data_IF_513764085184
#
_entry.id   IF_513764085184
#
_cell.length_a   1.000
_cell.length_b   1.000
_cell.length_c   1.000
_cell.angle_alpha   90.00
_cell.angle_beta   90.00
_cell.angle_gamma   90.00
#
_symmetry.space_group_name_H-M   'P 1'
#
loop_
_entity.id
_entity.type
_entity.pdbx_description
1 polymer ?
#
# COMPACT_ATOMS: atom_id res chain seq x y z
N UNK A 1 -4.43 14.44 2.43
CA UNK A 1 -3.63 14.77 2.69
C UNK A 1 -2.17 13.81 2.49
N UNK A 2 -0.99 14.19 2.74
CA UNK A 2 0.63 13.31 2.31
C UNK A 2 0.79 13.22 3.97
N UNK A 3 1.09 11.72 4.14
CA UNK A 3 1.52 10.80 5.64
C UNK A 3 2.59 11.01 5.43
N UNK A 4 3.27 11.44 6.27
CA UNK A 4 4.60 10.92 6.41
C UNK A 4 4.82 9.49 7.19
N UNK A 5 5.98 9.24 6.75
CA UNK A 5 6.24 8.05 7.84
C UNK A 5 6.93 7.77 9.11
N UNK A 6 7.73 9.22 9.50
CA UNK A 6 7.96 9.38 10.74
C UNK A 6 7.58 11.00 10.95
N UNK A 7 6.53 11.06 11.25
CA UNK A 7 5.72 12.49 11.16
C UNK A 7 6.48 13.04 13.04
N UNK A 8 6.58 14.39 13.53
CA UNK A 8 6.78 14.78 14.68
C UNK A 8 5.82 15.81 14.83
N UNK A 9 4.79 15.64 16.39
CA UNK A 9 4.20 16.35 17.05
C UNK A 9 5.09 18.10 17.06
N UNK A 10 4.39 19.33 16.59
CA UNK A 10 5.28 20.33 16.16
C UNK A 10 5.56 21.17 17.78
N UNK A 11 6.95 21.61 17.78
CA UNK A 11 7.86 22.22 19.36
C UNK A 11 6.72 23.27 19.49
N UNK A 12 6.08 24.01 18.71
CA UNK A 12 5.11 25.33 18.72
C UNK A 12 3.71 24.75 18.48
N UNK A 13 2.99 24.76 19.22
CA UNK A 13 1.48 23.62 19.28
C UNK A 13 0.24 25.23 19.64
N UNK A 14 -0.58 24.53 19.29
CA UNK A 14 -1.70 25.69 19.78
C UNK A 14 -2.77 24.88 21.10
N UNK A 15 -2.65 24.23 21.40
CA UNK A 15 -3.02 22.91 22.40
C UNK A 15 -4.19 22.03 22.05
N UNK A 16 -4.46 22.22 20.95
CA UNK A 16 -5.35 21.52 19.67
C UNK A 16 -5.17 20.29 19.22
N UNK A 17 -3.88 19.63 19.28
CA UNK A 17 -3.03 19.21 18.20
C UNK A 17 -3.84 17.61 19.28
N UNK A 18 -3.56 17.34 20.30
CA UNK A 18 -4.46 16.36 21.17
C UNK A 18 -5.39 15.83 20.75
N UNK A 19 -6.53 17.06 20.69
CA UNK A 19 -8.25 16.84 20.78
C UNK A 19 -8.54 16.40 19.20
N UNK A 20 -7.40 17.06 18.46
CA UNK A 20 -7.64 17.46 17.20
C UNK A 20 -7.50 15.45 16.36
N UNK A 21 -6.42 15.21 17.30
CA UNK A 21 -5.96 13.68 16.61
C UNK A 21 -6.93 12.87 17.62
N UNK A 22 -7.81 12.45 18.43
CA UNK A 22 -8.00 11.91 19.14
C UNK A 22 -9.69 12.03 18.40
N UNK A 23 -10.04 13.07 18.14
CA UNK A 23 -11.22 13.45 17.59
C UNK A 23 -11.60 13.17 16.32
N UNK A 24 -10.25 13.01 15.66
CA UNK A 24 -10.39 12.76 13.93
C UNK A 24 -11.05 11.45 13.64
N UNK A 25 -10.88 10.33 14.61
CA UNK A 25 -11.10 8.84 14.27
C UNK A 25 -9.98 8.50 13.48
N UNK A 26 -8.76 8.98 13.36
CA UNK A 26 -7.45 8.28 13.20
C UNK A 26 -6.38 7.52 14.01
N UNK A 27 -6.99 7.61 15.51
CA UNK A 27 -6.25 7.30 16.53
C UNK A 27 -7.22 5.62 17.09
N UNK A 28 -6.46 5.12 17.83
CA UNK A 28 -7.16 3.57 18.29
C UNK A 28 -7.51 3.99 19.65
N UNK A 29 -8.99 4.53 20.32
CA UNK A 29 -8.67 4.72 21.36
C UNK A 29 -9.73 3.42 22.40
N UNK A 30 -9.01 3.08 23.62
CA UNK A 30 -9.40 2.79 24.41
C UNK A 30 -11.38 3.28 25.47
N UNK A 31 -11.77 2.10 25.25
CA UNK A 31 -13.06 2.00 25.70
C UNK A 31 -13.59 1.94 26.91
N UNK A 32 -12.56 0.94 27.79
CA UNK A 32 -12.65 0.91 29.10
C UNK A 32 -11.12 0.76 29.87
N UNK A 33 -11.11 1.29 30.98
CA UNK A 33 -10.13 1.65 31.91
C UNK A 33 -9.79 -0.15 32.22
N UNK A 34 -8.37 -0.18 31.93
CA UNK A 34 -7.45 -1.43 32.33
C UNK A 34 -6.00 -1.26 32.50
N UNK A 35 -5.73 -2.46 32.12
CA UNK A 35 -4.28 -2.85 32.27
C UNK A 35 -3.83 -2.98 30.80
N UNK A 36 -2.92 -2.89 30.13
CA UNK A 36 -2.46 -3.26 28.88
C UNK A 36 -1.81 -4.86 29.04
N UNK A 37 -2.27 -5.81 28.62
CA UNK A 37 -1.74 -7.11 29.16
C UNK A 37 -0.80 -7.77 27.81
N UNK A 38 -0.89 -7.11 26.76
CA UNK A 38 -0.37 -7.59 25.51
C UNK A 38 -0.61 -6.64 24.13
N UNK A 39 0.67 -6.36 23.77
CA UNK A 39 1.10 -5.15 22.70
C UNK A 39 1.85 -6.20 21.52
N UNK A 40 1.34 -5.90 20.49
CA UNK A 40 1.50 -6.31 18.97
C UNK A 40 1.45 -5.50 18.19
N UNK A 41 1.89 -5.32 17.12
CA UNK A 41 2.12 -4.35 15.61
C UNK A 41 0.52 -4.20 15.39
N UNK A 42 0.18 -5.71 15.59
CA UNK A 42 -1.52 -5.70 14.84
C UNK A 42 -2.60 -5.34 15.98
N UNK A 43 -2.51 -5.81 16.99
CA UNK A 43 -3.47 -5.97 18.18
C UNK A 43 -2.84 -5.00 19.49
N UNK A 44 -3.84 -4.83 20.46
CA UNK A 44 -3.13 -4.26 21.83
C UNK A 44 -4.67 -4.88 22.54
N UNK A 45 -4.12 -5.27 23.82
CA UNK A 45 -4.83 -6.39 24.62
C UNK A 45 -5.21 -5.32 25.76
N UNK A 46 -6.23 -5.14 26.17
CA UNK A 46 -6.04 -4.80 27.73
C UNK A 46 -7.05 -5.32 28.29
N UNK A 47 -6.44 -5.45 29.60
CA UNK A 47 -7.01 -6.10 30.53
C UNK A 47 -8.32 -4.99 31.11
N UNK A 48 -9.59 -5.56 31.60
CA UNK A 48 -10.57 -4.43 32.13
C UNK A 48 -9.91 -4.58 33.71
N UNK A 49 -9.79 -3.59 34.52
CA UNK A 49 -10.13 -3.54 36.14
C UNK A 49 -10.66 -2.52 36.86
N UNK A 50 -11.23 -2.85 37.72
CA UNK A 50 -12.00 -2.19 38.57
C UNK A 50 -11.79 -2.46 40.10
N UNK A 51 -12.29 -1.10 40.58
CA UNK A 51 -12.31 -1.35 42.27
C UNK A 51 -13.23 -2.00 42.65
N UNK A 52 -13.53 -2.75 43.70
CA UNK A 52 -14.41 -3.52 44.41
C UNK A 52 -13.70 -3.52 46.03
N UNK A 53 -14.24 -3.09 47.02
CA UNK A 53 -14.37 -2.96 48.46
C UNK A 53 -12.26 -2.57 48.30
N UNK A 54 -12.13 -1.96 47.75
CA UNK A 54 -10.68 -1.64 47.69
C UNK A 54 -9.66 -2.50 47.20
N UNK A 55 -10.26 -3.75 46.73
CA UNK A 55 -9.07 -4.55 45.29
C UNK A 55 -9.73 -4.16 44.70
N UNK A 56 -8.70 -4.50 43.53
CA UNK A 56 -8.08 -4.40 41.90
C UNK A 56 -8.94 -5.56 41.87
N UNK A 57 -9.96 -5.84 40.94
CA UNK A 57 -10.47 -7.06 40.62
C UNK A 57 -10.32 -7.12 38.80
N UNK A 58 -9.82 -7.69 38.27
CA UNK A 58 -9.12 -8.14 36.61
C UNK A 58 -10.82 -8.60 36.09
N UNK A 59 -11.21 -8.15 35.31
CA UNK A 59 -12.99 -8.51 34.03
C UNK A 59 -12.22 -8.54 32.92
N UNK A 60 -12.94 -8.70 31.60
CA UNK A 60 -13.15 -9.48 30.53
C UNK A 60 -11.20 -8.51 29.80
N UNK A 61 -10.87 -9.17 29.07
CA UNK A 61 -10.37 -9.14 27.69
C UNK A 61 -10.07 -7.78 26.47
N UNK A 62 -10.83 -6.64 26.28
CA UNK A 62 -10.68 -6.22 25.14
C UNK A 62 -9.42 -6.32 24.04
N UNK A 63 -9.67 -5.91 22.85
CA UNK A 63 -9.03 -6.69 21.61
C UNK A 63 -9.32 -5.62 20.69
N UNK A 64 -8.46 -4.48 20.66
CA UNK A 64 -8.16 -3.47 19.95
C UNK A 64 -7.55 -4.00 18.49
N UNK A 65 -8.14 -4.27 17.56
CA UNK A 65 -7.49 -3.84 15.74
C UNK A 65 -6.89 -2.84 15.31
N UNK A 66 -5.87 -3.03 15.12
CA UNK A 66 -4.64 -2.05 14.49
C UNK A 66 -4.77 -2.09 12.76
N UNK A 67 -5.36 -0.96 11.87
CA UNK A 67 -5.27 -0.96 10.57
C UNK A 67 -3.41 -0.97 10.09
N UNK A 68 -3.30 -1.94 9.45
CA UNK A 68 -1.88 -1.70 9.00
C UNK A 68 -1.88 -1.65 7.36
N UNK A 69 -1.02 -0.72 6.65
CA UNK A 69 -0.41 -0.07 5.23
C UNK A 69 -1.76 -0.69 4.69
N UNK A 70 -3.09 0.06 4.92
CA UNK A 70 -4.73 0.05 4.59
C UNK A 70 -3.92 1.58 3.40
N UNK A 71 -4.34 1.11 1.99
CA UNK A 71 -4.45 1.82 1.14
C UNK A 71 -5.47 2.76 1.49
N UNK A 72 -5.24 4.55 1.03
CA UNK A 72 -6.39 5.67 1.50
C UNK A 72 -6.93 5.94 -0.11
N UNK A 73 -8.05 6.19 -0.40
CA UNK A 73 -8.90 6.80 -1.36
C UNK A 73 -7.55 7.88 -2.37
N UNK A 74 -6.96 8.52 -1.56
CA UNK A 74 -6.06 9.34 -2.31
C UNK A 74 -4.66 8.67 -2.31
N UNK A 75 -4.25 7.03 -2.41
CA UNK A 75 -3.39 6.46 -2.60
C UNK A 75 -1.90 6.64 -1.29
N UNK A 76 -2.76 7.72 -0.36
CA UNK A 76 -1.58 7.56 1.02
C UNK A 76 -1.58 6.40 2.11
N UNK A 77 -0.41 5.65 2.77
CA UNK A 77 -0.76 4.84 3.37
C UNK A 77 -1.49 5.35 4.57
N UNK A 78 -2.71 4.62 5.06
CA UNK A 78 -3.22 4.69 6.60
C UNK A 78 -2.31 3.27 7.57
N UNK A 79 -1.78 4.22 8.55
CA UNK A 79 -1.28 2.99 9.30
C UNK A 79 -0.95 3.16 10.96
N UNK A 80 -1.28 2.44 11.65
CA UNK A 80 -2.02 2.56 12.63
C UNK A 80 -0.44 1.75 13.51
N UNK A 81 0.07 2.39 14.90
CA UNK A 81 1.21 2.07 15.66
C UNK A 81 0.79 2.40 16.97
N UNK A 82 0.47 1.35 17.58
CA UNK A 82 0.47 1.38 18.71
C UNK A 82 1.55 2.02 19.80
N UNK A 83 1.33 3.11 20.55
CA UNK A 83 2.03 3.54 21.83
C UNK A 83 1.99 3.65 23.00
N UNK A 84 1.48 2.20 23.80
CA UNK A 84 1.35 1.88 24.85
C UNK A 84 2.11 0.58 25.24
N UNK A 85 2.69 0.77 26.01
CA UNK A 85 3.50 -0.93 26.21
C UNK A 85 2.52 -1.61 27.03
N UNK A 86 3.26 -3.03 27.48
CA UNK A 86 2.59 -4.09 28.42
C UNK A 86 2.82 -3.64 29.60
N UNK A 87 1.72 -4.06 30.43
CA UNK A 87 1.56 -2.98 31.55
C UNK A 87 1.09 -1.83 32.19
N UNK A 88 0.93 -1.06 30.91
CA UNK A 88 0.62 0.34 31.28
C UNK A 88 -0.83 0.60 31.40
N UNK A 89 -0.82 1.30 32.47
CA UNK A 89 -2.54 1.34 32.74
C UNK A 89 -3.21 2.39 31.91
N UNK A 90 -4.45 2.22 31.86
CA UNK A 90 -5.38 2.99 31.05
C UNK A 90 -6.68 3.19 31.06
N UNK A 91 -6.94 4.71 30.91
CA UNK A 91 -8.55 4.98 31.39
C UNK A 91 -9.05 5.11 29.97
N UNK A 92 -10.55 5.42 29.65
CA UNK A 92 -11.59 5.22 28.83
C UNK A 92 -11.51 6.42 28.22
N UNK A 93 -11.25 6.31 27.06
CA UNK A 93 -10.98 7.66 25.81
C UNK A 93 -9.23 7.75 25.56
N UNK A 94 -8.59 6.97 26.38
CA UNK A 94 -7.03 7.13 26.14
C UNK A 94 -6.64 6.35 25.07
N UNK A 95 -5.50 7.05 24.04
CA UNK A 95 -5.53 6.87 23.03
C UNK A 95 -4.44 5.10 23.02
N UNK A 96 -4.45 4.23 22.17
CA UNK A 96 -3.95 3.35 22.61
C UNK A 96 -2.80 2.97 21.31
N UNK A 97 -3.08 4.07 19.96
CA UNK A 97 -2.33 4.40 18.97
C UNK A 97 -2.84 4.88 18.09
N UNK A 98 -1.24 5.26 17.52
CA UNK A 98 -1.36 6.28 16.86
C UNK A 98 -2.22 6.47 15.26
N UNK A 99 -2.73 7.38 14.94
CA UNK A 99 -3.02 6.81 13.41
C UNK A 99 -1.92 7.33 12.24
N UNK A 100 -2.17 7.49 11.22
CA UNK A 100 -1.57 8.79 9.98
C UNK A 100 -1.65 10.04 10.29
N UNK A 101 -0.48 10.37 10.78
CA UNK A 101 0.25 11.66 10.66
C UNK A 101 -0.12 12.12 12.34
N UNK A 102 -0.16 11.46 13.16
CA UNK A 102 0.20 11.11 14.97
C UNK A 102 1.73 10.90 15.11
N UNK A 103 1.86 11.72 16.75
CA UNK A 103 2.77 10.95 17.18
C UNK A 103 2.32 11.46 18.32
N UNK A 104 2.12 10.35 19.27
CA UNK A 104 1.75 10.34 20.97
C UNK A 104 0.55 10.71 21.25
N UNK A 105 -0.16 10.14 20.62
CA UNK A 105 -1.54 10.95 20.62
C UNK A 105 -1.69 12.27 20.01
N UNK A 106 -0.89 13.59 19.45
CA UNK A 106 -0.79 14.44 19.25
C UNK A 106 -1.21 14.53 17.65
N UNK A 107 -1.87 15.50 16.56
CA UNK A 107 -1.26 15.52 15.88
C UNK A 107 -0.36 16.30 14.90
N UNK A 108 0.54 15.34 13.81
CA UNK A 108 2.04 15.42 12.95
C UNK A 108 2.13 15.31 12.15
N UNK A 109 1.86 16.78 11.25
CA UNK A 109 1.59 16.56 10.11
C UNK A 109 2.76 16.66 9.41
N UNK A 110 4.38 16.79 9.94
CA UNK A 110 5.53 17.40 9.10
C UNK A 110 6.42 16.79 9.83
N UNK A 111 7.73 17.56 10.21
CA UNK A 111 8.38 17.64 10.82
C UNK A 111 9.74 18.42 11.92
N UNK A 112 9.59 18.68 12.53
CA UNK A 112 10.95 19.91 13.27
C UNK A 112 11.89 19.81 12.70
N UNK A 113 12.47 20.68 11.89
CA UNK A 113 13.66 21.02 11.28
C UNK A 113 14.02 22.67 11.51
N UNK A 114 15.60 22.78 12.03
CA UNK A 114 16.31 23.57 11.94
C UNK A 114 16.24 24.51 10.73
N UNK A 115 15.82 26.07 11.03
CA UNK A 115 15.84 26.64 9.83
C UNK A 115 16.79 27.86 10.12
N UNK A 116 17.84 27.91 8.42
CA UNK A 116 18.50 29.58 8.39
C UNK A 116 17.55 30.30 7.81
N UNK A 117 17.67 31.58 8.30
CA UNK A 117 16.96 32.58 7.72
C UNK A 117 17.88 33.84 6.69
N UNK A 118 18.11 33.50 5.73
CA UNK A 118 19.20 34.06 4.96
C UNK A 118 18.77 33.94 3.61
N UNK A 119 19.91 35.03 3.23
CA UNK A 119 19.91 34.88 1.29
C UNK A 119 21.19 34.23 1.15
N UNK A 120 20.91 33.01 0.06
CA UNK A 120 21.74 32.43 -0.40
C UNK A 120 21.61 32.01 -2.17
N UNK A 121 22.91 32.69 -2.46
CA UNK A 121 23.05 32.59 -3.91
C UNK A 121 21.90 32.95 -4.99
N UNK A 122 20.68 33.61 -4.63
CA UNK A 122 19.36 33.64 -5.33
C UNK A 122 18.79 32.05 -5.52
N UNK A 123 19.37 30.62 -5.02
CA UNK A 123 18.48 29.20 -4.98
C UNK A 123 16.73 29.48 -4.13
N UNK A 124 17.27 30.58 -2.62
CA UNK A 124 15.89 31.10 -2.46
C UNK A 124 15.36 32.50 -2.79
N UNK A 125 15.22 32.49 -4.10
CA UNK A 125 14.73 33.63 -4.52
C UNK A 125 13.26 33.54 -4.57
N UNK A 126 12.87 34.61 -3.63
CA UNK A 126 10.97 34.69 -4.08
C UNK A 126 10.75 33.98 -2.60
N UNK A 127 9.55 32.44 -2.73
CA UNK A 127 9.27 32.04 -2.68
C UNK A 127 10.09 30.11 -2.71
N UNK A 128 10.91 30.07 -3.26
CA UNK A 128 11.75 28.89 -3.26
C UNK A 128 12.72 28.77 -2.15
N UNK A 129 12.82 27.37 -1.70
CA UNK A 129 12.53 27.29 -0.25
C UNK A 129 13.86 26.18 -0.40
N UNK A 130 15.77 26.08 0.10
CA UNK A 130 16.79 25.26 -0.21
C UNK A 130 16.36 24.39 1.05
N UNK A 131 16.72 23.28 0.59
CA UNK A 131 16.85 21.92 1.12
C UNK A 131 18.44 21.41 1.43
N UNK A 132 18.65 21.21 2.82
CA UNK A 132 19.64 20.20 2.99
C UNK A 132 19.62 18.45 2.36
N UNK A 133 20.73 18.41 2.04
CA UNK A 133 20.10 16.54 1.13
C UNK A 133 20.24 16.17 2.45
N UNK A 134 20.67 16.05 3.33
CA UNK A 134 20.55 15.63 4.93
C UNK A 134 18.64 14.95 5.09
N UNK A 135 18.15 16.05 5.02
CA UNK A 135 16.83 15.59 4.86
C UNK A 135 16.03 14.45 4.06
N UNK A 136 16.83 13.92 2.65
CA UNK A 136 16.43 13.44 2.12
C UNK A 136 17.06 11.90 2.46
N UNK A 137 18.73 12.11 2.76
CA UNK A 137 19.67 10.94 3.45
C UNK A 137 18.59 9.87 4.56
N UNK A 138 17.93 11.42 5.55
CA UNK A 138 17.66 10.54 6.45
C UNK A 138 16.21 10.39 7.05
N UNK A 139 15.60 9.81 5.70
CA UNK A 139 14.17 9.98 5.01
C UNK A 139 13.21 11.18 5.82
N UNK A 140 13.17 11.81 6.17
CA UNK A 140 12.73 13.24 6.86
C UNK A 140 11.35 13.48 6.50
N UNK A 141 11.31 14.03 5.24
CA UNK A 141 10.34 13.89 4.33
C UNK A 141 9.91 13.04 3.18
N UNK A 142 9.70 11.94 3.80
CA UNK A 142 9.11 10.56 3.07
C UNK A 142 7.80 9.96 3.31
N UNK A 143 7.46 9.82 2.53
CA UNK A 143 5.85 9.21 2.31
C UNK A 143 5.70 7.70 1.92
N UNK A 144 4.98 7.11 2.17
CA UNK A 144 4.36 6.23 1.78
C UNK A 144 2.96 5.81 0.65
N UNK A 145 3.58 5.38 -0.54
CA UNK A 145 1.83 5.38 -1.41
C UNK A 145 1.81 4.00 -1.71
N UNK A 146 0.46 3.53 -2.08
CA UNK A 146 -0.49 2.46 -1.89
C UNK A 146 -1.06 2.81 -3.43
N UNK A 147 -0.20 2.26 -4.30
CA UNK A 147 -1.07 2.12 -5.84
C UNK A 147 -1.57 0.87 -5.98
N UNK A 148 -3.13 1.11 -6.57
CA UNK A 148 -3.54 -0.11 -7.15
C UNK A 148 -3.79 -0.11 -8.73
N UNK A 149 -3.31 -1.54 -8.99
CA UNK A 149 -3.58 -1.93 -10.37
C UNK A 149 -4.20 -3.13 -10.98
N UNK A 150 -4.87 -2.96 -11.59
CA UNK A 150 -5.88 -4.19 -12.11
C UNK A 150 -5.92 -4.46 -13.39
N UNK A 151 -6.12 -5.89 -13.14
CA UNK A 151 -6.20 -6.25 -14.74
C UNK A 151 -7.50 -7.19 -14.84
N UNK A 152 -8.12 -7.03 -16.08
CA UNK A 152 -9.73 -8.55 -15.81
C UNK A 152 -9.17 -9.05 -17.18
N UNK A 153 -9.97 -10.15 -16.80
CA UNK A 153 -10.55 -11.58 -18.41
C UNK A 153 -11.59 -10.94 -18.76
N UNK A 154 -11.67 -10.98 -19.50
CA UNK A 154 -12.92 -11.37 -20.11
C UNK A 154 -13.55 -11.82 -21.36
N UNK A 155 -15.00 -12.36 -21.88
CA UNK A 155 -15.23 -13.04 -23.23
C UNK A 155 -15.05 -12.08 -24.57
N UNK A 156 -14.02 -12.43 -24.84
CA UNK A 156 -14.76 -11.58 -26.01
C UNK A 156 -14.99 -12.81 -27.63
N UNK A 157 -15.41 -12.17 -28.88
CA UNK A 157 -15.89 -12.75 -29.76
C UNK A 157 -15.11 -13.61 -30.55
N UNK A 158 -13.96 -13.73 -30.40
CA UNK A 158 -13.01 -14.56 -30.56
C UNK A 158 -12.30 -15.41 -29.71
N UNK A 159 -12.59 -15.43 -28.27
CA UNK A 159 -12.14 -16.31 -27.46
C UNK A 159 -12.25 -15.74 -25.54
N UNK A 160 -12.36 -16.54 -25.02
CA UNK A 160 -11.98 -15.75 -23.37
C UNK A 160 -10.27 -14.92 -23.41
N UNK A 161 -10.27 -14.41 -22.82
CA UNK A 161 -8.81 -13.63 -22.36
C UNK A 161 -8.35 -14.12 -20.92
N UNK A 162 -7.47 -14.68 -20.73
CA UNK A 162 -6.82 -15.79 -20.27
C UNK A 162 -5.97 -15.20 -19.16
N UNK A 163 -5.91 -15.46 -18.01
CA UNK A 163 -4.51 -14.60 -16.83
C UNK A 163 -3.45 -16.18 -17.31
N UNK A 164 -2.86 -15.68 -17.58
CA UNK A 164 -1.60 -17.43 -17.50
C UNK A 164 -0.19 -16.49 -17.38
N UNK A 165 0.33 -17.84 -16.69
CA UNK A 165 2.19 -17.76 -16.75
C UNK A 165 2.68 -17.59 -18.77
N UNK A 166 1.89 -18.13 -19.36
CA UNK A 166 2.25 -18.70 -21.03
C UNK A 166 1.71 -17.90 -21.37
N UNK A 167 3.17 -16.79 -21.79
CA UNK A 167 2.46 -15.20 -22.48
C UNK A 167 4.30 -15.13 -23.19
N UNK A 168 3.41 -15.15 -25.13
CA UNK A 168 4.71 -15.14 -26.22
C UNK A 168 4.92 -14.15 -26.09
N UNK A 169 6.72 -14.35 -26.67
CA UNK A 169 7.47 -13.28 -26.75
C UNK A 169 7.86 -12.89 -25.85
N UNK A 170 7.33 -13.59 -24.27
CA UNK A 170 8.65 -12.52 -23.25
C UNK A 170 9.35 -14.08 -22.41
N UNK A 171 10.42 -14.00 -22.07
CA UNK A 171 11.65 -14.92 -21.41
C UNK A 171 11.39 -14.78 -20.38
N UNK A 172 12.19 -16.09 -19.64
CA UNK A 172 12.34 -16.69 -18.23
C UNK A 172 12.20 -15.79 -17.58
N UNK A 173 13.44 -14.94 -17.67
CA UNK A 173 13.42 -13.61 -16.55
C UNK A 173 12.50 -12.78 -16.39
N UNK A 174 11.44 -12.56 -16.97
CA UNK A 174 10.98 -11.70 -17.09
C UNK A 174 9.33 -12.01 -16.21
N UNK A 175 9.43 -13.59 -16.43
CA UNK A 175 8.23 -14.35 -15.74
C UNK A 175 8.74 -14.92 -13.76
N UNK A 176 9.88 -14.31 -13.34
CA UNK A 176 10.47 -15.13 -12.53
C UNK A 176 9.44 -14.60 -10.99
N UNK A 177 9.24 -13.72 -11.24
CA UNK A 177 8.27 -13.49 -9.80
C UNK A 177 6.96 -13.84 -10.19
N UNK A 178 6.36 -14.44 -11.46
CA UNK A 178 5.02 -14.47 -11.09
C UNK A 178 4.94 -15.90 -11.19
N UNK A 179 3.93 -16.17 -10.29
CA UNK A 179 3.31 -17.45 -9.70
C UNK A 179 2.72 -18.61 -11.20
N UNK A 180 2.38 -19.75 -10.96
CA UNK A 180 1.54 -20.93 -11.91
C UNK A 180 0.68 -20.18 -12.97
N UNK A 181 -0.01 -19.43 -12.28
CA UNK A 181 -1.46 -18.52 -12.54
C UNK A 181 -0.75 -17.28 -13.41
N UNK A 182 0.60 -16.88 -13.37
CA UNK A 182 1.11 -15.79 -14.09
C UNK A 182 0.40 -14.62 -13.32
N UNK A 183 0.46 -14.52 -12.27
CA UNK A 183 -0.23 -13.55 -11.21
C UNK A 183 1.49 -13.46 -10.28
N UNK A 184 2.10 -12.40 -9.74
CA UNK A 184 2.85 -11.55 -9.70
C UNK A 184 3.40 -11.84 -8.13
N UNK A 185 4.15 -13.05 -7.39
CA UNK A 185 4.15 -12.95 -5.47
C UNK A 185 4.18 -11.20 -5.01
N UNK A 186 3.37 -11.56 -3.62
CA UNK A 186 3.77 -10.75 -3.08
C UNK A 186 5.09 -10.54 -2.26
N UNK A 187 5.68 -9.06 -2.11
CA UNK A 187 6.95 -8.91 -1.30
C UNK A 187 8.10 -8.73 -2.99
N UNK A 188 7.25 -9.72 -3.75
CA UNK A 188 8.54 -9.30 -5.19
C UNK A 188 8.68 -7.27 -5.07
N UNK A 189 9.98 -7.32 -5.22
CA UNK A 189 10.44 -5.73 -6.19
C UNK A 189 10.35 -5.86 -7.74
N UNK A 190 9.10 -4.97 -7.87
CA UNK A 190 9.41 -4.45 -8.92
C UNK A 190 9.87 -3.46 -9.96
N UNK A 191 9.88 -3.09 -11.21
CA UNK A 191 10.32 -1.53 -11.52
C UNK A 191 9.79 -1.47 -12.63
N UNK A 192 9.88 -0.39 -13.14
CA UNK A 192 8.97 0.19 -14.90
C UNK A 192 9.13 -0.85 -16.01
N UNK A 193 7.57 -1.62 -16.51
CA UNK A 193 7.67 -2.41 -17.34
C UNK A 193 7.57 -4.00 -16.65
N UNK A 194 8.29 -4.43 -15.58
CA UNK A 194 7.65 -5.24 -15.08
C UNK A 194 6.22 -6.14 -14.97
N UNK A 195 6.01 -7.65 -15.24
CA UNK A 195 5.30 -7.84 -14.95
C UNK A 195 4.07 -8.19 -14.11
N UNK A 196 3.51 -7.73 -14.37
CA UNK A 196 2.22 -7.31 -12.30
C UNK A 196 0.92 -8.76 -13.22
N UNK A 197 0.34 -9.14 -14.21
CA UNK A 197 -0.39 -9.89 -14.67
C UNK A 197 -0.35 -10.61 -15.48
N UNK A 198 0.22 -11.43 -16.17
CA UNK A 198 0.34 -12.45 -17.34
C UNK A 198 -1.18 -12.68 -18.18
N UNK A 199 -1.49 -12.00 -19.30
CA UNK A 199 -2.45 -11.59 -19.68
C UNK A 199 -2.55 -11.78 -21.29
N UNK A 200 -3.42 -12.79 -21.72
CA UNK A 200 -3.55 -13.38 -23.22
C UNK A 200 -4.57 -13.38 -23.62
N UNK A 201 -4.54 -11.99 -24.85
CA UNK A 201 -6.03 -11.91 -25.77
C UNK A 201 -6.33 -13.00 -26.70
N UNK A 202 -6.92 -13.52 -27.67
CA UNK A 202 -7.14 -14.30 -28.67
C UNK A 202 -7.19 -13.22 -29.72
N UNK A 203 -6.28 -13.48 -30.89
CA UNK A 203 -6.09 -12.49 -32.21
C UNK A 203 -7.23 -13.38 -32.44
N UNK A 204 -7.83 -12.93 -33.91
CA UNK A 204 -8.21 -13.01 -35.02
C UNK A 204 -7.81 -13.70 -36.05
N UNK A 205 -7.82 -14.35 -36.91
CA UNK A 205 -7.11 -15.15 -37.60
C UNK A 205 -6.63 -13.90 -39.20
N UNK A 206 -5.53 -12.98 -38.82
CA UNK A 206 -4.96 -12.38 -40.01
C UNK A 206 -4.38 -13.49 -41.24
N UNK A 207 -4.76 -12.78 -42.70
CA UNK A 207 -3.95 -13.14 -43.15
C UNK A 207 -2.21 -14.03 -43.01
N UNK A 208 -1.53 -14.83 -42.61
CA UNK A 208 -0.39 -14.56 -42.50
C UNK A 208 0.42 -14.71 -43.62
N UNK A 209 1.50 -13.78 -43.21
CA UNK A 209 2.19 -13.23 -44.41
C UNK A 209 2.92 -14.52 -44.56
N UNK A 210 3.86 -14.50 -45.74
CA UNK A 210 4.64 -15.66 -47.02
C UNK A 210 5.52 -16.17 -45.88
N UNK A 211 6.31 -15.30 -45.12
CA UNK A 211 7.27 -15.72 -43.73
C UNK A 211 6.94 -16.57 -42.38
N UNK A 212 6.03 -16.24 -42.17
CA UNK A 212 4.88 -16.51 -41.01
C UNK A 212 4.26 -18.05 -41.72
N UNK A 213 4.00 -17.76 -42.86
CA UNK A 213 3.05 -19.25 -42.94
C UNK A 213 3.96 -20.17 -43.00
N UNK A 214 5.55 -19.75 -43.93
CA UNK A 214 6.73 -20.90 -43.44
C UNK A 214 7.33 -21.46 -42.46
N UNK A 215 7.01 -20.07 -41.23
CA UNK A 215 7.56 -20.61 -40.19
C UNK A 215 6.57 -21.72 -39.59
N UNK A 216 5.25 -21.63 -39.75
CA UNK A 216 4.37 -22.09 -38.94
C UNK A 216 4.26 -23.75 -39.58
N UNK A 217 4.59 -23.81 -41.02
CA UNK A 217 4.69 -25.72 -41.83
C UNK A 217 6.16 -25.84 -41.13
N UNK A 218 7.18 -25.36 -40.33
CA UNK A 218 8.29 -26.18 -40.32
C UNK A 218 8.10 -26.33 -39.13
N UNK A 219 7.55 -25.73 -37.92
CA UNK A 219 7.73 -25.79 -36.40
C UNK A 219 6.63 -26.10 -35.96
N UNK A 220 4.90 -26.58 -36.53
CA UNK A 220 4.44 -27.40 -36.31
C UNK A 220 3.33 -27.13 -35.29
N UNK A 221 3.09 -25.63 -34.59
CA UNK A 221 2.46 -25.42 -33.66
C UNK A 221 1.26 -24.89 -33.66
N UNK A 222 0.21 -25.52 -33.66
CA UNK A 222 -1.25 -25.78 -33.68
C UNK A 222 -1.40 -24.75 -32.11
N UNK A 223 -0.85 -23.72 -32.25
CA UNK A 223 -1.46 -22.86 -30.82
C UNK A 223 -2.01 -21.91 -31.08
N UNK A 224 -3.01 -21.47 -30.11
CA UNK A 224 -3.96 -20.24 -30.94
C UNK A 224 -3.62 -19.37 -30.49
N UNK A 225 -3.30 -18.37 -31.62
CA UNK A 225 -2.86 -17.30 -31.53
C UNK A 225 -3.27 -16.57 -31.03
N UNK A 226 -2.61 -16.22 -29.65
CA UNK A 226 -3.13 -14.82 -28.75
C UNK A 226 -1.64 -13.99 -28.74
N UNK A 227 -2.28 -12.74 -28.24
CA UNK A 227 -1.66 -11.80 -27.68
C UNK A 227 -1.48 -11.43 -26.75
N UNK A 228 0.30 -10.70 -26.09
CA UNK A 228 0.32 -10.23 -24.73
C UNK A 228 -0.40 -9.25 -24.52
N UNK A 229 -1.27 -9.13 -23.83
CA UNK A 229 -2.02 -8.20 -22.98
C UNK A 229 -2.03 -8.00 -21.70
N UNK A 230 -0.84 -8.50 -21.37
CA UNK A 230 -0.53 -8.45 -19.68
C UNK A 230 -0.35 -6.94 -19.08
N UNK A 231 -0.52 -6.99 -17.41
CA UNK A 231 -1.07 -5.76 -17.32
C UNK A 231 1.02 -5.71 -16.30
N UNK A 232 1.03 -4.56 -16.82
CA UNK A 232 2.84 -4.28 -16.87
C UNK A 232 2.84 -2.79 -15.71
N UNK A 233 3.94 -3.23 -14.47
CA UNK A 233 4.16 -1.45 -14.01
C UNK A 233 4.89 -0.34 -14.96
N UNK A 234 3.85 0.72 -15.31
CA UNK A 234 3.64 1.76 -15.95
C UNK A 234 4.38 2.25 -15.47
N UNK A 235 5.44 3.47 -16.61
CA UNK A 235 6.48 4.29 -16.63
C UNK A 235 6.63 5.46 -15.43
N UNK A 236 8.04 5.40 -14.92
CA UNK A 236 8.06 5.88 -13.62
C UNK A 236 7.48 5.55 -12.18
N UNK A 237 6.72 4.34 -12.34
CA UNK A 237 6.02 3.13 -11.04
C UNK A 237 7.29 1.98 -10.68
N UNK A 238 6.93 1.81 -9.76
CA UNK A 238 7.69 0.54 -9.13
C UNK A 238 7.96 0.48 -7.54
N UNK A 239 8.25 -0.61 -7.37
CA UNK A 239 8.20 -0.88 -5.89
C UNK A 239 7.80 -2.12 -5.41
N UNK A 240 7.65 -2.61 -4.02
CA UNK A 240 7.32 -3.46 -3.86
C UNK A 240 5.67 -4.38 -3.84
N UNK A 241 5.54 -5.35 -4.22
CA UNK A 241 4.08 -6.13 -3.91
C UNK A 241 3.87 -6.05 -2.63
N UNK A 242 2.25 -5.08 -2.01
CA UNK A 242 2.08 -5.46 -0.99
C UNK A 242 1.35 -6.24 -0.66
N UNK A 243 -0.03 -6.69 -1.79
CA UNK A 243 -1.14 -7.72 -1.75
C UNK A 243 -1.30 -8.18 -3.08
N UNK A 244 -2.26 -8.96 -3.40
CA UNK A 244 -2.82 -9.25 -4.51
C UNK A 244 -4.35 -10.03 -4.22
N UNK A 245 -4.86 -9.51 -4.45
CA UNK A 245 -6.26 -10.09 -4.21
C UNK A 245 -7.24 -10.15 -5.92
N UNK A 246 -7.83 -11.63 -5.97
CA UNK A 246 -8.08 -12.08 -6.99
C UNK A 246 -9.75 -12.88 -6.95
N UNK A 247 -10.36 -11.60 -7.80
CA UNK A 247 -11.91 -12.20 -7.79
C UNK A 247 -12.33 -13.14 -8.84
N UNK A 248 -13.26 -13.85 -8.62
CA UNK A 248 -13.04 -15.30 -9.75
C UNK A 248 -14.73 -15.14 -9.90
N UNK A 249 -15.62 -15.21 -10.79
CA UNK A 249 -17.01 -15.01 -11.01
C UNK A 249 -17.57 -16.54 -10.82
N UNK A 250 -16.78 -18.02 -11.11
CA UNK A 250 -17.21 -19.03 -10.58
C UNK A 250 -17.07 -19.24 -9.49
N UNK A 251 -16.40 -18.34 -8.30
CA UNK A 251 -16.24 -18.67 -7.03
C UNK A 251 -16.98 -18.12 -5.99
N UNK A 252 -18.29 -17.21 -7.00
CA UNK A 252 -19.65 -16.43 -6.63
C UNK A 252 -18.99 -14.98 -6.68
N UNK A 253 -18.06 -14.25 -6.64
CA UNK A 253 -17.90 -13.40 -6.35
C UNK A 253 -18.39 -12.07 -7.51
N UNK A 254 -19.11 -10.97 -6.65
CA UNK A 254 -19.36 -9.94 -7.64
C UNK A 254 -18.68 -9.25 -8.51
N UNK A 255 -18.78 -9.75 -10.11
CA UNK A 255 -17.75 -9.38 -11.14
C UNK A 255 -18.80 -8.50 -12.18
N UNK A 256 -18.45 -7.17 -12.36
CA UNK A 256 -19.04 -6.28 -13.83
C UNK A 256 -19.64 -7.37 -14.94
N UNK A 257 -20.75 -7.23 -15.32
CA UNK A 257 -21.08 -8.17 -16.58
C UNK A 257 -19.72 -8.41 -17.70
N UNK A 258 -19.64 -9.51 -18.12
CA UNK A 258 -18.50 -10.13 -19.49
C UNK A 258 -17.11 -10.41 -18.73
N UNK A 259 -17.09 -9.58 -17.51
CA UNK A 259 -15.33 -10.10 -17.26
C UNK A 259 -15.32 -11.49 -15.94
N UNK A 260 -14.43 -12.46 -16.48
CA UNK A 260 -14.47 -13.84 -15.84
C UNK A 260 -13.86 -13.81 -14.45
N UNK A 261 -12.27 -12.83 -14.36
CA UNK A 261 -11.56 -12.60 -13.44
C UNK A 261 -10.90 -11.23 -13.26
N UNK A 262 -10.81 -10.83 -12.22
CA UNK A 262 -10.74 -9.70 -11.91
C UNK A 262 -8.79 -9.78 -11.06
N UNK A 263 -8.22 -9.49 -11.35
CA UNK A 263 -6.95 -9.55 -10.10
C UNK A 263 -6.42 -8.09 -9.76
N UNK A 264 -6.75 -7.84 -8.74
CA UNK A 264 -6.17 -6.19 -8.47
C UNK A 264 -4.71 -6.46 -7.51
N UNK A 265 -3.66 -5.91 -8.16
CA UNK A 265 -2.54 -5.75 -7.56
C UNK A 265 -2.01 -4.24 -6.89
N UNK A 266 -1.71 -4.23 -5.28
CA UNK A 266 -0.95 -3.39 -4.84
C UNK A 266 0.34 -2.86 -4.27
N UNK A 267 1.30 -1.85 -5.17
CA UNK A 267 2.05 -1.64 -5.19
C UNK A 267 2.57 -0.40 -3.97
N UNK A 268 3.64 -0.83 -3.17
CA UNK A 268 3.76 -0.12 -2.02
C UNK A 268 5.26 0.65 -2.35
N UNK A 269 5.48 2.08 -1.97
CA UNK A 269 6.10 3.02 -2.92
C UNK A 269 6.60 3.51 -1.63
N UNK A 270 8.18 3.80 -1.29
CA UNK A 270 8.58 4.89 -0.67
C UNK A 270 9.20 6.14 -1.28
N UNK A 271 8.11 7.30 -1.15
CA UNK A 271 8.65 8.64 -1.76
C UNK A 271 9.65 9.23 -0.89
N UNK A 272 10.51 9.47 -1.27
CA UNK A 272 11.52 10.98 -0.82
C UNK A 272 11.07 11.93 -1.02
N UNK A 273 11.20 12.96 -0.41
CA UNK A 273 11.29 14.60 -0.91
C UNK A 273 12.22 14.43 -1.92
N UNK A 274 11.92 15.19 -3.19
CA UNK A 274 12.56 15.35 -4.28
C UNK A 274 12.99 17.09 -4.61
N UNK A 275 13.46 17.39 -5.90
CA UNK A 275 13.11 18.92 -6.20
C UNK A 275 11.65 19.17 -6.62
N UNK A 276 11.27 20.54 -6.27
CA UNK A 276 9.72 20.66 -6.90
C UNK A 276 8.85 20.11 -6.35
N UNK A 277 9.22 19.52 -5.45
CA UNK A 277 8.17 19.24 -4.17
C UNK A 277 7.73 20.11 -3.06
#
# INVERSE_FOLDING_TARGET
>A
GMTLMNPESPIVGTGMEHVSAKDSGAAVICKYEGIVEKVEAKQVWVRRVKEIDGQEVKGDLDKYRMQKFIRSNQGTCYNQRPIVSEGDRVVKGEILADGPSMEKGELALGRNVMVGFMTWDGYNYEDAIIMSERLVKDDVYTSIHIEEYESESRDTKLGPEEITRDIPNVGEDALRNLDERGIIRIGAEVKDGDLLVGKVTPKGVTELTAEERLLHAIFGEKAREVQDTSLRVPHGGGGIILDVKVFNREDGDELPPGKNQLVRVYIVQKRKVSDGA
#
